data_IF_830820170500
#
_entry.id   IF_830820170500
#
_cell.length_a   1.000
_cell.length_b   1.000
_cell.length_c   1.000
_cell.angle_alpha   90.00
_cell.angle_beta   90.00
_cell.angle_gamma   90.00
#
_symmetry.space_group_name_H-M   'P 1'
#
loop_
_entity.id
_entity.type
_entity.pdbx_description
1 polymer ?
#
# COMPACT_ATOMS: atom_id res chain seq x y z
N UNK A 1 -35.78 -2.10 17.00
CA UNK A 1 -35.15 -1.29 16.47
C UNK A 1 -34.24 -1.26 15.48
N UNK A 2 -34.53 -2.71 14.39
CA UNK A 2 -33.19 -3.16 13.42
C UNK A 2 -33.61 -1.84 12.53
N UNK A 3 -31.95 -1.57 12.24
CA UNK A 3 -32.05 -1.20 11.03
C UNK A 3 -30.12 -0.93 10.79
N UNK A 4 -29.77 -2.20 11.29
CA UNK A 4 -28.13 -2.97 11.28
C UNK A 4 -27.80 -3.27 9.82
N UNK A 5 -28.09 -3.97 8.78
CA UNK A 5 -28.19 -5.01 8.33
C UNK A 5 -28.34 -4.44 6.28
N UNK A 6 -28.95 -2.90 6.10
CA UNK A 6 -28.43 -2.54 4.83
C UNK A 6 -27.27 -2.31 4.81
N UNK A 7 -26.28 -1.58 5.08
CA UNK A 7 -25.07 -1.08 5.42
C UNK A 7 -23.87 -1.64 5.50
N UNK A 8 -24.00 -2.91 5.84
CA UNK A 8 -22.80 -3.50 5.84
C UNK A 8 -22.92 -4.83 4.83
N UNK A 9 -21.83 -4.43 3.65
CA UNK A 9 -21.69 -4.76 2.73
C UNK A 9 -19.92 -5.44 2.74
N UNK A 10 -20.04 -6.60 2.92
CA UNK A 10 -18.88 -7.64 3.41
C UNK A 10 -17.56 -6.54 2.31
N UNK A 11 -16.51 -6.45 2.87
CA UNK A 11 -15.50 -5.61 2.45
C UNK A 11 -14.87 -6.31 0.95
N UNK A 12 -15.25 -7.52 1.04
CA UNK A 12 -14.92 -8.61 -0.36
C UNK A 12 -15.65 -7.90 -1.71
N UNK A 13 -16.65 -8.12 -1.34
CA UNK A 13 -17.92 -7.34 -1.87
C UNK A 13 -18.47 -5.65 -2.16
N UNK A 14 -17.59 -4.97 -1.50
CA UNK A 14 -17.27 -3.61 -1.61
C UNK A 14 -15.74 -3.50 -2.30
N UNK A 15 -14.89 -4.42 -2.54
CA UNK A 15 -13.81 -4.62 -3.00
C UNK A 15 -13.94 -4.93 -5.00
N UNK A 16 -14.98 -5.74 -5.27
CA UNK A 16 -15.45 -6.24 -6.12
C UNK A 16 -15.97 -4.82 -6.72
N UNK A 17 -17.03 -4.49 -6.04
CA UNK A 17 -17.59 -3.54 -6.72
C UNK A 17 -16.76 -2.33 -7.68
N UNK A 18 -15.97 -1.84 -6.18
CA UNK A 18 -14.76 -1.06 -7.11
C UNK A 18 -13.55 -1.35 -7.73
N UNK A 19 -13.62 -2.19 -7.77
CA UNK A 19 -12.43 -3.11 -8.90
C UNK A 19 -13.55 -2.89 -10.23
N UNK A 20 -14.27 -3.35 -10.23
CA UNK A 20 -15.44 -3.21 -11.26
C UNK A 20 -16.21 -2.33 -11.90
N UNK A 21 -16.53 -1.07 -10.69
CA UNK A 21 -16.19 0.35 -11.63
C UNK A 21 -15.28 1.17 -12.12
N UNK A 22 -13.65 0.80 -11.66
CA UNK A 22 -12.40 0.82 -12.47
C UNK A 22 -12.70 0.41 -13.77
N UNK A 23 -13.06 -0.83 -13.64
CA UNK A 23 -12.74 -1.33 -15.26
C UNK A 23 -13.87 -0.38 -16.31
N UNK A 24 -15.01 -0.29 -15.40
CA UNK A 24 -16.03 -0.11 -16.87
C UNK A 24 -16.35 1.52 -15.98
N UNK A 25 -15.67 2.26 -16.34
CA UNK A 25 -15.48 3.87 -15.80
C UNK A 25 -16.95 4.20 -16.68
N UNK A 26 -17.40 5.39 -16.85
CA UNK A 26 -18.72 6.26 -16.95
C UNK A 26 -18.37 7.56 -16.45
N UNK A 27 -18.31 8.29 -17.13
CA UNK A 27 -18.16 10.04 -17.24
C UNK A 27 -19.59 10.51 -16.53
N UNK A 28 -19.42 11.41 -15.75
CA UNK A 28 -20.42 11.97 -14.92
C UNK A 28 -21.94 12.45 -15.64
N UNK A 29 -22.06 12.92 -16.43
CA UNK A 29 -23.26 12.71 -17.49
C UNK A 29 -23.59 11.77 -18.15
N UNK A 30 -23.45 10.23 -17.72
CA UNK A 30 -23.92 9.42 -18.03
C UNK A 30 -24.21 8.30 -16.90
N UNK A 31 -23.82 8.93 -15.79
CA UNK A 31 -24.23 8.44 -14.49
C UNK A 31 -26.15 7.78 -14.16
N UNK A 32 -26.28 7.04 -13.96
CA UNK A 32 -27.38 7.00 -12.64
C UNK A 32 -27.57 6.92 -11.11
N UNK A 33 -28.28 7.88 -10.59
CA UNK A 33 -28.47 8.15 -9.39
C UNK A 33 -28.49 6.66 -8.54
N UNK A 34 -29.40 6.13 -9.35
CA UNK A 34 -29.71 5.01 -8.75
C UNK A 34 -29.07 3.72 -8.80
N UNK A 35 -27.31 3.76 -9.26
CA UNK A 35 -26.79 3.06 -8.88
C UNK A 35 -25.99 2.70 -7.47
N UNK A 36 -25.06 1.60 -7.71
CA UNK A 36 -24.24 1.47 -5.81
C UNK A 36 -23.49 2.83 -5.82
N UNK A 37 -23.72 3.33 -4.14
CA UNK A 37 -23.27 4.03 -4.11
C UNK A 37 -21.08 3.65 -4.18
N UNK A 38 -21.42 2.29 -3.67
CA UNK A 38 -19.43 2.66 -3.70
C UNK A 38 -18.85 2.28 -5.25
N UNK A 39 -20.13 2.28 -6.53
CA UNK A 39 -19.54 1.97 -7.71
C UNK A 39 -19.40 4.21 -7.67
N UNK A 40 -20.57 4.65 -7.70
CA UNK A 40 -20.49 6.05 -7.62
C UNK A 40 -19.26 6.78 -7.19
N UNK A 41 -18.90 6.45 -5.67
CA UNK A 41 -18.21 7.21 -5.05
C UNK A 41 -16.34 6.41 -5.99
N UNK A 42 -16.36 5.40 -6.25
CA UNK A 42 -14.77 4.91 -6.63
C UNK A 42 -14.85 6.04 -8.25
N UNK A 43 -15.65 5.87 -9.26
CA UNK A 43 -15.72 6.72 -9.98
C UNK A 43 -15.83 7.84 -9.70
N UNK A 44 -16.13 8.71 -9.45
CA UNK A 44 -15.94 9.84 -8.67
C UNK A 44 -14.29 10.18 -8.58
N UNK A 45 -13.68 9.46 -7.88
CA UNK A 45 -12.83 9.11 -6.96
C UNK A 45 -11.43 9.30 -8.53
N UNK A 46 -12.03 8.20 -9.38
CA UNK A 46 -11.40 8.22 -10.95
C UNK A 46 -11.22 9.21 -11.32
N UNK A 47 -12.61 10.16 -11.36
CA UNK A 47 -12.62 11.70 -12.29
C UNK A 47 -11.45 12.46 -11.73
N UNK A 48 -11.11 13.17 -10.50
CA UNK A 48 -10.18 13.28 -9.59
C UNK A 48 -8.53 12.97 -9.40
N UNK A 49 -8.65 11.43 -9.78
CA UNK A 49 -7.10 10.87 -10.75
C UNK A 49 -6.76 11.33 -11.80
N UNK A 50 -7.89 11.38 -12.86
CA UNK A 50 -7.91 11.94 -14.38
C UNK A 50 -7.34 13.09 -14.53
N UNK A 51 -8.18 13.86 -13.29
CA UNK A 51 -8.30 15.35 -13.63
C UNK A 51 -6.61 15.76 -13.14
N UNK A 52 -5.81 15.09 -11.94
CA UNK A 52 -4.62 15.22 -11.41
C UNK A 52 -3.56 15.07 -12.46
N UNK A 53 -3.82 13.18 -12.85
CA UNK A 53 -3.02 13.01 -13.55
C UNK A 53 -2.70 14.13 -15.28
N UNK A 54 -3.66 14.93 -15.68
CA UNK A 54 -3.79 15.93 -16.65
C UNK A 54 -3.00 16.86 -15.98
N UNK A 55 -2.96 17.49 -14.95
CA UNK A 55 -2.23 18.30 -13.77
C UNK A 55 -0.75 18.08 -14.17
N UNK A 56 -0.75 16.75 -13.52
CA UNK A 56 0.68 16.47 -13.45
C UNK A 56 1.68 15.95 -14.88
N UNK A 57 0.76 16.04 -16.01
CA UNK A 57 1.34 15.43 -17.14
C UNK A 57 1.60 16.61 -18.17
N UNK A 58 0.95 17.80 -17.33
CA UNK A 58 1.02 19.42 -18.21
C UNK A 58 2.66 19.78 -18.50
N UNK A 59 2.32 20.39 -19.38
CA UNK A 59 4.19 20.46 -20.08
C UNK A 59 4.55 21.48 -18.84
N UNK A 60 3.94 22.13 -17.83
CA UNK A 60 4.53 23.18 -16.80
C UNK A 60 4.88 22.21 -15.60
N UNK A 61 4.26 21.01 -15.26
CA UNK A 61 4.67 19.85 -14.18
C UNK A 61 6.04 19.50 -14.57
N UNK A 62 6.27 18.80 -15.60
CA UNK A 62 7.10 18.39 -16.62
C UNK A 62 8.20 18.78 -16.48
N UNK A 63 8.34 20.62 -17.01
CA UNK A 63 9.23 21.28 -16.87
C UNK A 63 9.37 21.70 -15.49
N UNK A 64 8.60 22.08 -14.59
CA UNK A 64 9.19 21.95 -12.93
C UNK A 64 9.83 20.88 -12.94
N UNK A 65 9.48 19.58 -13.36
CA UNK A 65 10.50 17.76 -12.39
C UNK A 65 12.00 18.41 -13.12
N UNK A 66 12.02 18.59 -14.17
CA UNK A 66 13.45 18.93 -15.17
C UNK A 66 14.34 19.97 -14.49
N UNK A 67 13.31 20.54 -13.37
CA UNK A 67 14.93 21.58 -12.55
C UNK A 67 15.32 20.94 -11.92
N UNK A 68 16.67 20.46 -11.88
CA UNK A 68 16.94 19.68 -10.37
C UNK A 68 18.20 21.05 -9.93
N UNK A 69 17.72 21.92 -8.70
CA UNK A 69 18.42 22.76 -8.24
C UNK A 69 20.17 22.43 -7.93
N UNK A 70 20.85 23.21 -8.80
CA UNK A 70 22.65 22.65 -8.56
C UNK A 70 23.02 22.72 -7.39
N UNK A 71 23.10 23.58 -5.93
CA UNK A 71 23.02 23.25 -4.87
C UNK A 71 21.91 23.91 -4.24
N UNK A 72 21.75 23.36 -2.90
CA UNK A 72 20.96 23.73 -2.08
C UNK A 72 20.76 25.28 -1.20
N UNK A 73 20.21 25.83 -1.27
CA UNK A 73 20.38 27.59 -0.69
C UNK A 73 21.18 27.74 0.70
N UNK A 74 21.19 26.78 1.52
CA UNK A 74 21.31 26.59 2.98
C UNK A 74 22.44 25.16 3.32
N UNK A 75 23.41 25.39 3.12
CA UNK A 75 24.66 24.16 3.69
C UNK A 75 24.28 24.40 5.27
N UNK A 76 23.46 23.03 5.52
CA UNK A 76 23.74 22.73 6.93
C UNK A 76 24.75 21.98 7.70
N UNK A 77 25.34 22.00 8.64
CA UNK A 77 26.70 21.17 9.20
C UNK A 77 25.56 19.83 9.85
N UNK A 78 25.53 18.93 9.22
CA UNK A 78 25.60 17.51 9.56
C UNK A 78 26.64 16.79 10.57
N UNK A 79 27.56 17.42 10.47
CA UNK A 79 28.34 16.98 11.66
C UNK A 79 28.60 17.63 13.02
N UNK A 80 27.62 17.51 13.45
CA UNK A 80 27.24 17.27 14.72
C UNK A 80 27.12 16.33 15.68
N UNK A 81 28.11 16.23 16.45
CA UNK A 81 28.41 14.86 17.45
C UNK A 81 26.91 14.01 17.94
N UNK A 82 26.46 12.89 17.42
CA UNK A 82 25.22 12.14 17.35
C UNK A 82 25.18 12.01 18.72
N UNK A 83 23.61 12.06 19.02
CA UNK A 83 23.32 12.03 20.97
C UNK A 83 23.51 10.37 20.80
N UNK A 84 23.91 10.10 21.86
CA UNK A 84 24.15 8.48 21.87
C UNK A 84 22.87 7.70 22.39
N UNK A 85 21.80 8.00 21.44
CA UNK A 85 20.60 7.19 21.58
C UNK A 85 20.97 5.49 22.26
N UNK A 86 20.12 5.17 22.93
CA UNK A 86 20.18 3.88 23.42
C UNK A 86 19.99 2.79 22.81
N UNK A 87 21.16 1.84 22.48
CA UNK A 87 20.99 0.73 21.75
C UNK A 87 19.60 0.62 22.04
N UNK A 88 18.92 -0.10 20.94
CA UNK A 88 17.70 -1.15 20.70
C UNK A 88 17.41 -2.19 21.43
N UNK A 89 16.78 -2.45 21.89
CA UNK A 89 16.25 -3.50 22.59
C UNK A 89 16.20 -4.47 22.29
N UNK A 90 17.58 -5.53 21.79
CA UNK A 90 17.46 -6.63 20.89
C UNK A 90 16.97 -7.49 21.60
N UNK A 91 16.31 -8.46 21.89
CA UNK A 91 15.37 -9.07 22.30
C UNK A 91 16.53 -10.61 21.99
N UNK A 92 17.36 -11.15 23.12
CA UNK A 92 18.14 -12.38 21.96
C UNK A 92 16.95 -13.33 22.32
N UNK A 93 16.61 -13.90 21.49
CA UNK A 93 15.91 -15.00 21.30
C UNK A 93 16.77 -16.29 21.93
N UNK A 94 16.43 -16.90 23.20
CA UNK A 94 17.34 -18.18 23.83
C UNK A 94 17.39 -19.36 22.76
N UNK A 95 17.92 -19.80 22.27
CA UNK A 95 18.02 -21.03 21.33
C UNK A 95 17.56 -22.14 21.95
N UNK A 96 16.95 -22.33 21.26
CA UNK A 96 16.01 -24.05 21.93
C UNK A 96 17.07 -24.75 21.77
N UNK A 97 16.70 -25.91 22.76
CA UNK A 97 17.74 -26.90 22.80
C UNK A 97 17.54 -27.97 21.51
N UNK A 98 18.20 -28.06 20.52
CA UNK A 98 18.46 -28.99 19.39
C UNK A 98 17.26 -29.73 19.86
N UNK A 99 16.39 -30.44 18.92
CA UNK A 99 15.87 -31.29 18.74
C UNK A 99 16.63 -32.63 18.30
N UNK A 100 17.05 -33.48 18.73
CA UNK A 100 17.79 -34.50 18.30
C UNK A 100 16.92 -35.57 16.95
N UNK A 101 16.98 -35.24 16.21
CA UNK A 101 16.61 -36.28 14.91
C UNK A 101 16.81 -37.18 15.15
N UNK A 102 16.61 -38.60 15.77
CA UNK A 102 17.17 -40.47 15.63
C UNK A 102 16.64 -40.64 14.38
N UNK A 103 17.76 -39.75 13.63
CA UNK A 103 17.29 -41.07 11.98
C UNK A 103 17.84 -42.56 12.49
N UNK A 104 17.13 -43.42 12.12
CA UNK A 104 16.85 -44.86 12.28
C UNK A 104 17.71 -44.93 11.16
N UNK A 105 19.11 -45.47 10.80
CA UNK A 105 19.53 -45.98 9.78
C UNK A 105 19.55 -47.23 9.84
N UNK A 106 18.54 -48.11 9.24
CA UNK A 106 18.83 -49.73 9.20
C UNK A 106 19.41 -49.95 8.31
N UNK A 107 20.55 -50.57 8.43
CA UNK A 107 21.56 -51.27 7.51
C UNK A 107 21.94 -52.83 7.90
N UNK A 108 21.88 -53.78 6.89
CA UNK A 108 22.24 -54.91 6.60
C UNK A 108 23.80 -55.37 6.11
N UNK A 109 23.89 -56.85 6.59
CA UNK A 109 24.76 -57.41 5.61
C UNK A 109 26.41 -57.89 5.93
N UNK A 110 27.02 -58.75 6.32
CA UNK A 110 28.10 -59.50 6.10
C UNK A 110 29.33 -59.12 7.27
N UNK A 111 29.86 -60.56 7.60
CA UNK A 111 29.76 -62.12 7.79
C UNK A 111 29.72 -63.18 8.36
#
# INVERSE_FOLDING_TARGET
MERESETAISLLAEFRLRRWARMHYVPSHQRKESWNPIVLDEMRIKDQEMENTTKENSMKARVSSMYVPLAPDVTSRIDEAHNEISTPHILKIKDAPSRQFHSKSNELVGE
#
